data_IF_620038189083
#
_entry.id   IF_620038189083
#
_cell.length_a   1.000
_cell.length_b   1.000
_cell.length_c   1.000
_cell.angle_alpha   90.00
_cell.angle_beta   90.00
_cell.angle_gamma   90.00
#
_symmetry.space_group_name_H-M   'P 1'
#
loop_
_entity.id
_entity.type
_entity.pdbx_description
1 polymer ?
#
# COMPACT_ATOMS: atom_id res chain seq x y z
N UNK A 1 6.09 -13.31 19.57
CA UNK A 1 5.02 -12.12 18.63
C UNK A 1 5.23 -11.03 18.47
N UNK A 2 5.59 -10.13 19.41
CA UNK A 2 6.30 -8.47 19.16
C UNK A 2 7.55 -8.50 18.50
N UNK A 3 8.58 -8.91 18.52
CA UNK A 3 10.29 -9.67 17.67
C UNK A 3 9.24 -9.68 16.12
N UNK A 4 8.20 -10.61 16.29
CA UNK A 4 8.30 -10.92 14.83
C UNK A 4 7.32 -9.78 14.14
N UNK A 5 6.30 -9.19 14.72
CA UNK A 5 5.38 -7.85 14.67
C UNK A 5 6.85 -6.19 14.07
N UNK A 6 7.97 -6.28 15.01
CA UNK A 6 8.65 -5.80 14.51
C UNK A 6 9.79 -5.73 13.38
N UNK A 7 10.11 -6.75 13.26
CA UNK A 7 10.86 -7.72 12.18
C UNK A 7 9.93 -7.41 10.45
N UNK A 8 8.77 -7.55 10.38
CA UNK A 8 7.95 -7.05 9.67
C UNK A 8 8.08 -5.59 9.28
N UNK A 9 7.59 -5.04 10.44
CA UNK A 9 7.89 -3.28 10.17
C UNK A 9 9.08 -2.95 9.49
N UNK A 10 10.30 -3.67 9.93
CA UNK A 10 11.86 -3.42 9.47
C UNK A 10 11.96 -4.17 8.24
N UNK A 11 11.22 -4.94 7.93
CA UNK A 11 10.97 -5.07 6.01
C UNK A 11 10.44 -4.12 5.04
N UNK A 12 9.72 -3.63 5.79
CA UNK A 12 8.75 -2.50 5.58
C UNK A 12 9.60 -1.33 4.88
N UNK A 13 10.49 -0.85 6.09
CA UNK A 13 11.49 0.30 6.30
C UNK A 13 12.48 -0.14 4.93
N UNK A 14 13.28 -1.53 4.89
CA UNK A 14 14.12 -1.85 4.14
C UNK A 14 13.81 -1.83 2.47
N UNK A 15 12.70 -1.49 2.13
CA UNK A 15 12.17 -1.04 0.41
C UNK A 15 12.56 0.44 0.32
N UNK A 16 12.49 1.10 1.16
CA UNK A 16 13.08 2.86 0.68
C UNK A 16 14.40 2.54 1.89
N UNK A 17 15.24 1.51 2.11
CA UNK A 17 16.55 1.82 2.30
C UNK A 17 17.07 1.42 0.64
N UNK A 18 16.42 0.10 0.45
CA UNK A 18 17.61 -0.55 -1.08
C UNK A 18 17.15 0.36 -2.12
N UNK A 19 16.33 1.02 -2.36
CA UNK A 19 15.50 1.87 -3.52
C UNK A 19 16.37 3.03 -2.92
N UNK A 20 16.88 3.92 -4.21
CA UNK A 20 16.98 5.44 -4.20
C UNK A 20 15.71 5.89 -5.10
N UNK A 21 14.83 6.60 -4.57
CA UNK A 21 13.74 7.22 -5.17
C UNK A 21 13.62 8.81 -5.44
N UNK A 22 15.14 9.06 -5.54
CA UNK A 22 15.36 10.50 -6.03
C UNK A 22 14.93 10.30 -7.38
N UNK A 23 14.41 11.73 -7.72
CA UNK A 23 13.93 11.55 -9.50
C UNK A 23 13.51 10.78 -10.35
N UNK A 24 12.70 9.81 -9.40
CA UNK A 24 11.63 8.77 -10.32
C UNK A 24 10.70 9.27 -10.68
N UNK A 25 9.17 8.75 -11.39
CA UNK A 25 7.97 9.05 -11.28
C UNK A 25 7.50 8.48 -10.15
N UNK A 26 6.32 9.10 -9.34
CA UNK A 26 5.28 8.77 -8.73
C UNK A 26 4.48 7.25 -8.79
N UNK A 27 4.21 7.36 -9.81
CA UNK A 27 3.95 6.04 -10.43
C UNK A 27 4.62 4.90 -10.26
N UNK A 28 5.98 5.11 -10.94
CA UNK A 28 6.56 3.95 -10.49
C UNK A 28 7.47 3.39 -9.13
N UNK A 29 7.46 4.64 -8.70
CA UNK A 29 7.91 4.63 -6.97
C UNK A 29 6.33 3.29 -5.93
N UNK A 30 5.31 3.81 -6.66
CA UNK A 30 4.26 2.96 -6.42
C UNK A 30 4.41 2.33 -6.87
N UNK A 31 4.41 1.22 -8.09
CA UNK A 31 4.51 0.07 -8.84
C UNK A 31 5.11 -0.90 -8.13
N UNK A 32 6.69 0.14 -7.78
CA UNK A 32 8.06 -1.02 -6.87
C UNK A 32 7.93 -1.11 -5.30
N UNK A 33 7.18 -0.25 -5.01
CA UNK A 33 6.90 -0.46 -3.38
C UNK A 33 5.37 -1.36 -3.54
N UNK A 34 4.54 -1.16 -4.64
CA UNK A 34 3.46 -2.82 -4.47
C UNK A 34 4.49 -3.74 -5.30
N UNK A 35 5.26 -4.65 -5.57
CA UNK A 35 5.74 -5.31 -6.07
C UNK A 35 6.42 -6.18 -4.71
N UNK A 36 6.95 -5.02 -3.80
CA UNK A 36 7.85 -5.59 -2.88
C UNK A 36 7.32 -5.83 -1.81
N UNK A 37 5.62 -5.09 -1.05
CA UNK A 37 4.91 -5.55 -0.86
C UNK A 37 4.61 -6.93 -1.02
N UNK A 38 4.06 -7.56 -2.32
CA UNK A 38 3.28 -8.84 -2.56
C UNK A 38 4.38 -9.73 -2.47
N UNK A 39 5.86 -9.57 -2.40
CA UNK A 39 6.45 -10.62 -2.35
C UNK A 39 7.14 -10.50 -1.31
N UNK A 40 7.50 -9.49 0.05
CA UNK A 40 7.95 -9.68 1.35
C UNK A 40 6.77 -9.82 2.25
N UNK A 41 5.44 -9.82 1.79
CA UNK A 41 4.22 -9.80 2.97
C UNK A 41 3.40 -11.01 2.54
N UNK A 42 3.36 -11.94 1.53
CA UNK A 42 2.69 -12.65 1.53
C UNK A 42 2.25 -13.09 2.45
N UNK A 43 2.85 -13.35 3.50
CA UNK A 43 2.56 -13.69 4.77
C UNK A 43 1.21 -12.91 5.58
N UNK A 44 0.74 -12.04 5.03
CA UNK A 44 0.25 -11.25 6.16
C UNK A 44 -1.20 -11.30 5.39
N UNK A 45 -1.85 -12.35 5.95
CA UNK A 45 -3.30 -12.76 5.52
C UNK A 45 -4.38 -12.30 6.66
N UNK A 46 -5.38 -11.97 5.56
CA UNK A 46 -6.69 -11.25 7.03
C UNK A 46 -6.50 -12.69 7.83
N UNK A 47 -6.56 -13.63 7.77
CA UNK A 47 -6.64 -14.87 9.05
C UNK A 47 -5.30 -14.84 9.71
N UNK A 48 -4.77 -14.77 9.53
CA UNK A 48 -3.18 -13.99 10.70
C UNK A 48 -3.12 -12.86 11.55
N UNK A 49 -3.89 -11.52 10.89
CA UNK A 49 -4.33 -10.64 11.18
C UNK A 49 -5.58 -10.97 12.23
N UNK A 50 -6.46 -11.58 11.98
CA UNK A 50 -7.40 -11.88 12.93
C UNK A 50 -7.06 -12.21 14.12
N UNK A 51 -6.22 -13.45 13.95
CA UNK A 51 -5.65 -14.41 15.05
C UNK A 51 -5.18 -13.65 15.66
N UNK A 52 -3.96 -12.89 15.58
CA UNK A 52 -2.94 -12.03 16.53
C UNK A 52 -3.93 -10.66 16.77
N UNK A 53 -5.00 -10.43 16.75
CA UNK A 53 -5.82 -9.08 17.36
C UNK A 53 -6.16 -9.75 18.49
N UNK A 54 -7.11 -11.09 18.14
CA UNK A 54 -7.38 -11.85 19.44
C UNK A 54 -6.90 -12.19 20.30
N UNK A 55 -5.44 -12.84 19.72
CA UNK A 55 -4.84 -13.14 20.84
C UNK A 55 -3.64 -12.54 21.61
N UNK A 56 -3.55 -11.31 20.97
CA UNK A 56 -2.19 -10.32 21.60
C UNK A 56 -2.80 -8.89 21.29
N UNK A 57 -4.10 -8.22 21.65
CA UNK A 57 -4.75 -7.02 21.13
C UNK A 57 -3.88 -5.71 21.48
N UNK A 58 -3.31 -5.71 22.74
CA UNK A 58 -2.39 -4.67 23.06
C UNK A 58 -0.98 -4.42 22.07
N UNK A 59 -0.60 -5.48 21.83
CA UNK A 59 1.02 -5.65 21.14
C UNK A 59 0.28 -5.24 19.62
N UNK A 60 -0.43 -5.96 19.61
CA UNK A 60 -0.99 -5.69 17.47
C UNK A 60 -1.10 -4.59 17.60
N UNK A 61 -2.15 -3.88 18.56
CA UNK A 61 -2.70 -2.51 18.50
C UNK A 61 -1.48 -1.19 18.03
N UNK A 62 -0.44 -1.49 19.07
CA UNK A 62 0.83 -1.21 19.40
C UNK A 62 2.00 -0.97 17.73
N UNK A 63 1.85 -2.08 17.39
CA UNK A 63 2.30 -2.89 15.82
C UNK A 63 1.34 -2.07 14.73
N UNK A 64 0.34 -1.96 14.89
CA UNK A 64 -0.57 -1.22 13.83
C UNK A 64 -0.56 0.51 13.20
N UNK A 65 -0.53 0.86 14.76
CA UNK A 65 -0.24 2.24 14.74
C UNK A 65 0.72 2.15 14.69
N UNK A 66 2.15 1.90 14.65
CA UNK A 66 3.09 2.14 13.80
C UNK A 66 3.46 2.00 12.65
N UNK A 67 2.49 1.06 11.75
CA UNK A 67 2.78 0.82 10.47
C UNK A 67 1.85 1.85 10.01
N UNK A 68 0.56 2.23 10.23
CA UNK A 68 0.10 3.06 9.62
C UNK A 68 0.28 4.34 9.32
N UNK A 69 0.70 4.85 10.35
CA UNK A 69 1.94 5.84 10.71
C UNK A 69 2.74 5.84 9.85
N UNK A 70 3.51 5.06 9.31
CA UNK A 70 4.70 4.84 8.27
C UNK A 70 4.02 4.62 6.91
N UNK A 71 3.50 4.03 6.86
CA UNK A 71 2.49 3.89 5.16
C UNK A 71 1.89 4.95 5.05
N UNK A 72 0.88 6.23 5.96
CA UNK A 72 0.27 7.36 5.91
C UNK A 72 1.47 8.55 5.69
N UNK A 73 2.65 8.38 6.26
CA UNK A 73 3.79 9.46 5.63
C UNK A 73 4.05 9.31 3.86
N UNK A 74 4.72 7.65 3.97
CA UNK A 74 5.21 7.22 2.96
C UNK A 74 3.35 7.85 1.46
N UNK A 75 2.53 7.23 1.92
CA UNK A 75 1.81 7.58 0.53
C UNK A 75 1.27 9.29 0.70
N UNK A 76 1.46 10.30 1.50
CA UNK A 76 1.72 11.48 1.62
C UNK A 76 2.76 12.08 0.99
N UNK A 77 3.66 11.80 0.95
CA UNK A 77 4.96 12.08 0.16
C UNK A 77 4.90 11.74 -0.88
N UNK A 78 4.51 10.55 -1.44
CA UNK A 78 3.90 9.73 -3.19
C UNK A 78 2.88 10.88 -3.98
N UNK A 79 1.78 11.03 -3.29
CA UNK A 79 0.99 11.96 -3.60
C UNK A 79 1.71 13.56 -3.85
N UNK A 80 2.10 14.11 -2.78
CA UNK A 80 2.82 15.46 -3.22
C UNK A 80 3.87 15.48 -4.14
N UNK A 81 4.66 14.54 -4.62
CA UNK A 81 5.53 13.86 -5.99
C UNK A 81 4.90 13.87 -7.09
N UNK A 82 3.74 13.03 -7.01
CA UNK A 82 3.06 12.86 -7.97
C UNK A 82 2.14 14.17 -8.94
N UNK A 83 1.89 14.68 -8.09
CA UNK A 83 1.07 16.32 -7.88
C UNK A 83 2.30 17.55 -8.74
N UNK A 84 3.17 17.23 -8.38
CA UNK A 84 4.18 18.10 -8.54
C UNK A 84 4.99 17.82 -10.11
N UNK A 85 4.96 16.42 -10.22
CA UNK A 85 4.98 15.91 -11.62
C UNK A 85 3.79 16.05 -12.44
N UNK A 86 2.68 16.73 -12.26
CA UNK A 86 0.75 16.35 -13.06
C UNK A 86 1.08 15.01 -13.33
N UNK A 87 1.48 13.99 -12.59
CA UNK A 87 0.92 12.19 -12.71
C UNK A 87 -0.06 12.67 -11.86
N UNK A 88 -0.20 13.12 -10.74
CA UNK A 88 -1.58 13.22 -9.84
C UNK A 88 -2.81 14.14 -10.37
N UNK A 89 -3.85 13.83 -10.13
CA UNK A 89 -4.52 15.38 -10.28
C UNK A 89 -4.11 16.56 -9.23
N UNK A 90 -4.19 18.08 -9.49
CA UNK A 90 -3.78 19.00 -8.95
C UNK A 90 -4.42 19.59 -7.86
N UNK A 91 -5.83 18.77 -7.29
CA UNK A 91 -7.28 18.99 -7.07
C UNK A 91 -7.39 18.15 -5.68
N UNK A 92 -6.73 17.27 -5.48
CA UNK A 92 -6.39 16.02 -4.49
C UNK A 92 -6.17 17.02 -3.32
N UNK A 93 -6.94 16.63 -2.36
CA UNK A 93 -6.57 16.79 -0.74
C UNK A 93 -5.51 15.77 -0.36
N UNK A 94 -4.78 15.93 -0.59
CA UNK A 94 -3.45 15.27 0.03
C UNK A 94 -3.74 14.23 1.60
N UNK A 95 -4.16 14.97 2.77
CA UNK A 95 -4.57 14.39 3.59
C UNK A 95 -6.09 13.38 3.62
N UNK A 96 -6.99 13.58 2.74
CA UNK A 96 -8.19 12.78 2.77
C UNK A 96 -7.56 11.82 2.14
N UNK A 97 -7.10 12.15 0.87
CA UNK A 97 -6.48 10.76 -0.13
C UNK A 97 -5.43 9.95 0.91
N UNK A 98 -4.76 10.15 1.79
CA UNK A 98 -3.86 9.41 2.09
C UNK A 98 -5.05 8.32 3.11
N UNK A 99 -5.94 9.01 3.97
CA UNK A 99 -6.40 8.68 5.18
C UNK A 99 -7.53 7.74 4.19
N UNK A 100 -7.87 7.90 3.25
CA UNK A 100 -8.93 6.90 2.20
C UNK A 100 -7.90 5.83 2.09
N UNK A 101 -6.84 5.80 1.13
CA UNK A 101 -5.88 4.88 0.79
C UNK A 101 -5.57 3.89 2.49
N UNK A 102 -5.48 4.40 3.87
CA UNK A 102 -5.26 3.91 4.97
C UNK A 102 -6.51 2.68 5.33
N UNK A 103 -7.50 3.40 5.55
CA UNK A 103 -9.09 3.37 5.19
C UNK A 103 -9.17 1.77 4.37
N UNK A 104 -8.99 1.98 3.12
CA UNK A 104 -8.85 0.44 2.33
C UNK A 104 -8.02 -0.37 3.01
N UNK A 105 -6.78 0.07 2.88
CA UNK A 105 -5.29 -1.35 3.23
C UNK A 105 -6.23 -1.77 4.34
N UNK A 106 -7.10 -1.05 5.35
CA UNK A 106 -7.19 -1.62 6.86
C UNK A 106 -8.43 -2.75 6.28
N UNK A 107 -9.80 -2.25 5.54
CA UNK A 107 -10.39 -2.72 5.10
C UNK A 107 -10.64 -4.51 4.25
N UNK A 108 -9.52 -4.13 3.41
CA UNK A 108 -9.16 -5.64 2.81
C UNK A 108 -8.45 -6.60 3.53
N UNK A 109 -8.42 -6.53 5.15
CA UNK A 109 -8.43 -7.38 5.97
C UNK A 109 -9.86 -7.80 7.01
N UNK A 110 -10.60 -7.37 6.69
CA UNK A 110 -12.25 -7.28 6.82
C UNK A 110 -12.82 -8.48 6.55
N UNK A 111 -13.02 -9.89 7.63
CA UNK A 111 -13.22 -10.89 7.49
C UNK A 111 -15.09 -11.16 6.66
N UNK A 112 -15.37 -10.19 7.33
CA UNK A 112 -16.83 -9.71 6.76
C UNK A 112 -17.48 -9.41 5.84
N UNK A 113 -16.71 -8.36 5.22
CA UNK A 113 -16.25 -7.71 3.98
C UNK A 113 -15.75 -8.98 2.46
N UNK A 114 -14.67 -9.45 3.21
CA UNK A 114 -13.30 -10.28 2.43
C UNK A 114 -13.20 -11.19 3.61
N UNK A 115 -14.32 -12.46 3.05
CA UNK A 115 -14.14 -13.71 3.64
C UNK A 115 -12.77 -14.48 2.84
N UNK A 116 -11.96 -14.93 3.66
CA UNK A 116 -10.19 -15.22 3.09
C UNK A 116 -10.33 -16.71 2.53
N UNK A 117 -11.36 -17.32 2.32
CA UNK A 117 -11.86 -18.48 2.15
C UNK A 117 -12.52 -18.04 0.09
N UNK A 118 -12.59 -16.79 -0.04
CA UNK A 118 -13.18 -16.27 -1.16
C UNK A 118 -12.30 -15.82 -1.72
N UNK A 119 -11.00 -14.68 -1.31
CA UNK A 119 -10.54 -14.04 -1.47
C UNK A 119 -8.88 -13.84 -0.53
N UNK A 120 -8.30 -13.77 -2.05
CA UNK A 120 -6.90 -14.01 -1.59
C UNK A 120 -6.41 -12.44 -1.20
N UNK A 121 -5.41 -12.06 0.04
CA UNK A 121 -5.17 -11.08 0.32
C UNK A 121 -4.18 -10.43 -1.08
N UNK A 122 -3.81 -11.02 -1.92
CA UNK A 122 -2.97 -10.72 -3.41
C UNK A 122 -3.94 -10.12 -4.34
N UNK A 123 -5.43 -10.90 -4.70
CA UNK A 123 -5.95 -10.45 -5.55
C UNK A 123 -7.16 -9.13 -5.21
N UNK A 124 -7.09 -8.87 -3.44
CA UNK A 124 -8.00 -7.83 -2.95
C UNK A 124 -6.54 -6.63 -2.79
N UNK A 125 -5.97 -7.08 -2.73
CA UNK A 125 -4.51 -5.72 -2.71
C UNK A 125 -4.44 -5.22 -4.32
N UNK A 126 -4.55 -6.03 -4.77
CA UNK A 126 -3.85 -5.15 -6.43
C UNK A 126 -5.05 -4.63 -6.80
N UNK A 127 -6.35 -5.30 -6.83
CA UNK A 127 -7.54 -4.65 -7.31
C UNK A 127 -8.07 -3.08 -6.36
N UNK A 128 -7.42 -2.64 -4.99
CA UNK A 128 -7.53 -1.54 -4.30
C UNK A 128 -6.37 -0.97 -4.62
N UNK A 129 -5.55 -1.48 -5.35
CA UNK A 129 -4.04 -0.66 -5.36
C UNK A 129 -4.44 0.01 -6.80
N UNK A 130 -4.90 -0.86 -7.96
CA UNK A 130 -5.02 -0.25 -9.61
C UNK A 130 -5.94 0.71 -9.21
N UNK A 131 -7.29 0.74 -8.44
CA UNK A 131 -8.56 1.45 -8.07
C UNK A 131 -7.55 2.88 -7.59
N UNK A 132 -6.97 2.72 -6.65
CA UNK A 132 -5.89 3.91 -6.03
C UNK A 132 -5.51 4.59 -7.12
N UNK A 133 -4.82 4.13 -8.07
CA UNK A 133 -3.68 4.34 -8.91
C UNK A 133 -4.90 5.61 -10.12
N UNK A 134 -5.69 4.98 -10.32
CA UNK A 134 -6.76 5.33 -11.06
C UNK A 134 -7.34 6.71 -10.50
N UNK A 135 -7.61 6.27 -9.41
CA UNK A 135 -8.56 7.52 -8.66
C UNK A 135 -7.94 8.71 -8.31
N UNK A 136 -6.11 8.55 -8.78
CA UNK A 136 -5.86 10.15 -8.39
C UNK A 136 -4.81 10.33 -9.94
N UNK A 137 -4.89 9.40 -10.53
CA UNK A 137 -3.85 10.26 -12.09
C UNK A 137 -4.56 10.83 -12.95
N UNK A 138 -3.93 11.89 -13.12
CA UNK A 138 -4.27 12.93 -14.66
C UNK A 138 -4.40 11.65 -15.74
N UNK A 139 -5.11 12.28 -16.68
CA UNK A 139 -5.03 11.07 -18.06
C UNK A 139 -3.82 11.34 -18.30
N UNK A 140 -2.56 11.84 -18.24
CA UNK A 140 -1.50 11.51 -18.77
C UNK A 140 -0.60 10.69 -17.90
N UNK A 141 -0.87 10.89 -16.61
CA UNK A 141 -0.41 9.89 -15.17
C UNK A 141 -1.13 8.46 -15.46
N UNK A 142 -2.46 8.19 -16.00
CA UNK A 142 -3.02 6.94 -16.25
C UNK A 142 -2.51 6.63 -17.56
N UNK A 143 -2.05 6.93 -18.67
CA UNK A 143 -1.53 6.71 -19.97
C UNK A 143 -0.32 5.91 -19.69
N UNK A 144 0.79 6.42 -18.54
CA UNK A 144 1.62 6.64 -18.12
C UNK A 144 1.79 4.71 -17.50
N UNK A 145 1.03 4.70 -16.46
CA UNK A 145 0.48 3.95 -15.58
C UNK A 145 0.10 2.50 -16.65
N UNK A 146 -0.88 2.58 -17.56
CA UNK A 146 -0.60 1.71 -18.42
C UNK A 146 0.20 0.85 -18.98
N UNK A 147 1.18 1.71 -19.63
CA UNK A 147 2.11 1.30 -20.40
C UNK A 147 2.97 0.76 -19.63
N UNK A 148 3.60 1.62 -18.26
CA UNK A 148 4.10 0.55 -17.22
C UNK A 148 3.87 -0.98 -16.55
N UNK A 149 2.11 -0.53 -16.64
CA UNK A 149 1.40 -2.24 -16.27
C UNK A 149 2.02 -3.14 -16.96
N UNK A 150 1.25 -2.85 -18.79
CA UNK A 150 1.80 -3.68 -20.12
C UNK A 150 3.79 -4.27 -19.74
N UNK A 151 4.11 -2.72 -20.12
CA UNK A 151 5.58 -3.38 -20.02
C UNK A 151 6.22 -4.10 -19.19
N UNK A 152 5.91 -4.09 -17.95
CA UNK A 152 6.05 -5.03 -17.07
C UNK A 152 5.68 -6.49 -16.38
N UNK A 153 4.84 -6.89 -16.99
CA UNK A 153 3.98 -8.17 -17.15
C UNK A 153 2.73 -8.22 -16.03
N UNK A 154 2.19 -6.60 -15.30
CA UNK A 154 1.16 -6.83 -14.32
C UNK A 154 0.54 -7.30 -14.99
N UNK A 155 -0.11 -8.76 -15.44
CA UNK A 155 -1.42 -9.30 -15.88
C UNK A 155 -2.47 -9.81 -14.66
#
# INVERSE_FOLDING_TARGET
>A
VEKTLQLEREKFIEIFIKYDFEGMNAIDILLIVSRELAEKFYDISPAITHELKGLFPDIYQKHFDERIHFISDKIRINLTKGISQEMYRGDLSIELIARLYISRLIDIHNPDFFPPEAFSFKTLFDVMFETFVRSIATPRGLDYYEEKKNSAGFE
#
